data_IF_499633032271
#
_entry.id   IF_499633032271
#
_cell.length_a   1.000
_cell.length_b   1.000
_cell.length_c   1.000
_cell.angle_alpha   90.00
_cell.angle_beta   90.00
_cell.angle_gamma   90.00
#
_symmetry.space_group_name_H-M   'P 1'
#
loop_
_entity.id
_entity.type
_entity.pdbx_description
1 polymer ?
#
# COMPACT_ATOMS: atom_id res chain seq x y z
N UNK A 1 13.53 6.84 -7.18
CA UNK A 1 13.77 5.40 -7.04
C UNK A 1 12.41 4.43 -7.12
N UNK A 2 12.16 3.58 -8.00
CA UNK A 2 10.84 2.86 -7.81
C UNK A 2 11.00 1.38 -6.75
N UNK A 3 9.67 1.48 -5.94
CA UNK A 3 9.34 0.45 -5.07
C UNK A 3 8.52 -0.15 -5.08
N UNK A 4 8.24 -1.76 -4.69
CA UNK A 4 7.15 -2.44 -4.83
C UNK A 4 6.62 -2.88 -3.35
N UNK A 5 5.52 -2.44 -3.11
CA UNK A 5 5.22 -2.80 -1.64
C UNK A 5 4.05 -4.28 -1.29
N UNK A 6 4.29 -5.20 -1.14
CA UNK A 6 2.93 -6.10 -1.27
C UNK A 6 2.98 -6.78 0.56
N UNK A 7 1.99 -5.81 1.22
CA UNK A 7 1.37 -6.01 2.73
C UNK A 7 0.00 -7.26 2.45
N UNK A 8 0.13 -8.12 3.85
CA UNK A 8 -1.19 -8.84 4.01
C UNK A 8 -1.83 -8.61 5.52
N UNK A 9 -2.76 -9.18 5.43
CA UNK A 9 -3.32 -8.48 6.37
C UNK A 9 -3.55 -9.51 7.56
N UNK A 10 -4.07 -9.40 8.81
CA UNK A 10 -4.26 -10.90 9.88
C UNK A 10 -5.04 -11.50 9.63
N UNK A 11 -4.72 -13.15 9.95
CA UNK A 11 -5.78 -14.23 9.64
C UNK A 11 -6.75 -13.98 10.63
N UNK A 12 -6.99 -13.37 11.53
CA UNK A 12 -7.46 -12.89 12.64
C UNK A 12 -9.21 -12.92 12.46
N UNK A 13 -10.30 -13.56 12.85
CA UNK A 13 -11.52 -12.90 12.62
C UNK A 13 -12.02 -11.33 12.71
N UNK A 14 -11.25 -10.45 13.68
CA UNK A 14 -11.28 -9.49 13.67
C UNK A 14 -10.29 -8.58 12.59
N UNK A 15 -9.30 -9.20 11.54
CA UNK A 15 -8.75 -8.50 10.76
C UNK A 15 -9.88 -7.97 9.37
N UNK A 16 -10.51 -8.43 8.82
CA UNK A 16 -11.93 -7.52 8.11
C UNK A 16 -11.87 -6.46 8.71
N UNK A 17 -12.92 -6.71 9.99
CA UNK A 17 -13.13 -5.09 10.53
C UNK A 17 -12.38 -3.99 10.63
N UNK A 18 -10.95 -4.36 11.07
CA UNK A 18 -9.97 -3.62 11.01
C UNK A 18 -9.67 -2.98 10.19
N UNK A 19 -9.85 -3.28 8.90
CA UNK A 19 -9.57 -3.17 7.49
C UNK A 19 -10.41 -2.09 7.19
N UNK A 20 -11.59 -2.52 7.49
CA UNK A 20 -12.97 -1.72 7.19
C UNK A 20 -12.60 -0.45 7.77
N UNK A 21 -12.48 -0.66 9.01
CA UNK A 21 -12.38 0.41 9.84
C UNK A 21 -11.47 1.47 9.53
N UNK A 22 -10.48 1.10 8.97
CA UNK A 22 -9.07 2.01 8.63
C UNK A 22 -9.73 2.35 6.87
N UNK A 23 -10.01 2.16 6.48
CA UNK A 23 -10.25 1.98 4.94
C UNK A 23 -10.46 3.61 4.14
N UNK A 24 -11.62 4.38 5.29
CA UNK A 24 -11.45 5.89 4.66
C UNK A 24 -10.48 6.69 4.78
N UNK A 25 -9.46 6.66 5.90
CA UNK A 25 -8.13 7.02 6.05
C UNK A 25 -7.14 6.86 5.35
N UNK A 26 -7.15 5.36 4.89
CA UNK A 26 -6.17 4.97 4.06
C UNK A 26 -6.28 5.34 2.57
N UNK A 27 -7.51 5.54 1.97
CA UNK A 27 -8.34 6.00 0.69
C UNK A 27 -7.53 7.35 0.79
N UNK A 28 -8.00 8.07 1.97
CA UNK A 28 -7.62 9.63 1.55
C UNK A 28 -5.86 9.47 1.72
N UNK A 29 -5.04 8.92 2.18
CA UNK A 29 -3.52 8.96 2.42
C UNK A 29 -3.27 8.49 0.74
N UNK A 30 -3.60 7.50 0.44
CA UNK A 30 -3.82 7.20 -1.49
C UNK A 30 -3.97 8.03 -1.76
N UNK A 31 -4.62 8.48 -1.69
CA UNK A 31 -5.32 9.79 -2.95
C UNK A 31 -3.84 10.81 -3.15
N UNK A 32 -3.52 11.42 -1.98
CA UNK A 32 -2.46 12.17 -1.60
C UNK A 32 -1.07 12.07 -1.75
N UNK A 33 -0.67 10.65 -1.98
CA UNK A 33 0.22 10.17 -2.24
C UNK A 33 0.60 10.19 -3.70
N UNK A 34 -1.07 9.86 -4.48
CA UNK A 34 -1.09 9.33 -5.42
C UNK A 34 -0.37 10.70 -6.43
N UNK A 35 -1.16 11.91 -5.78
CA UNK A 35 -1.18 13.29 -6.92
C UNK A 35 0.32 13.96 -6.36
N UNK A 36 0.72 13.46 -5.63
CA UNK A 36 2.37 14.46 -5.22
C UNK A 36 3.43 13.24 -5.83
N UNK A 37 2.92 12.32 -6.81
CA UNK A 37 3.50 11.30 -7.48
C UNK A 37 3.73 9.82 -6.70
N UNK A 38 3.98 9.69 -5.51
CA UNK A 38 4.68 8.86 -4.76
C UNK A 38 3.88 7.34 -4.86
N UNK A 39 2.92 7.39 -5.09
CA UNK A 39 2.21 6.05 -5.37
C UNK A 39 1.75 6.26 -6.84
N UNK A 40 2.30 5.41 -8.01
CA UNK A 40 2.39 5.26 -9.05
C UNK A 40 0.61 4.48 -9.38
N UNK A 41 0.83 3.30 -8.43
CA UNK A 41 -0.10 2.13 -8.89
C UNK A 41 -0.47 1.39 -7.70
N UNK A 42 -1.91 1.02 -7.59
CA UNK A 42 -1.93 0.23 -6.19
C UNK A 42 -3.64 -0.49 -6.17
N UNK A 43 -3.44 -1.97 -5.79
CA UNK A 43 -4.59 -2.84 -5.89
C UNK A 43 -4.89 -3.15 -4.48
N UNK A 44 -6.20 -3.60 -4.08
CA UNK A 44 -6.42 -4.46 -3.33
C UNK A 44 -5.90 -6.01 -3.57
N UNK A 45 -5.74 -6.84 -2.74
CA UNK A 45 -5.25 -8.57 -3.34
C UNK A 45 -6.55 -8.69 -2.36
N UNK A 46 -7.17 -9.43 -3.21
CA UNK A 46 -8.91 -10.51 -2.55
C UNK A 46 -8.31 -11.96 -2.71
N UNK A 47 -8.99 -12.13 -2.16
CA UNK A 47 -8.93 -14.09 -1.60
C UNK A 47 -10.14 -14.46 -2.71
N UNK A 48 -10.43 -15.93 -3.06
CA UNK A 48 -11.31 -16.40 -3.87
C UNK A 48 -13.08 -15.50 -3.95
N UNK A 49 -13.56 -15.49 -2.54
CA UNK A 49 -14.45 -15.23 -1.82
C UNK A 49 -14.27 -13.44 -2.58
N UNK A 50 -13.55 -13.00 -2.75
CA UNK A 50 -13.70 -11.10 -2.85
C UNK A 50 -13.35 -10.63 -2.10
N UNK A 51 -13.16 -11.50 -0.77
CA UNK A 51 -12.77 -10.24 0.21
C UNK A 51 -11.65 -9.94 0.21
N UNK A 52 -11.18 -8.81 0.92
CA UNK A 52 -9.47 -7.90 0.83
C UNK A 52 -8.90 -8.57 1.94
N UNK A 53 -7.62 -9.42 1.37
CA UNK A 53 -6.54 -9.94 2.15
C UNK A 53 -5.18 -9.06 2.58
N UNK A 54 -5.00 -8.22 1.69
CA UNK A 54 -3.95 -7.52 1.46
C UNK A 54 -3.80 -6.17 0.52
N UNK A 55 -2.70 -5.67 0.29
CA UNK A 55 -2.52 -4.71 -0.78
C UNK A 55 -1.30 -4.61 -1.54
N UNK A 56 -0.66 -4.16 -2.56
CA UNK A 56 0.40 -4.32 -3.25
C UNK A 56 0.39 -2.61 -3.98
N UNK A 57 1.40 -2.03 -3.46
CA UNK A 57 1.39 -0.61 -4.26
C UNK A 57 3.00 -0.54 -5.10
N UNK A 58 2.88 0.38 -6.12
CA UNK A 58 3.89 -0.16 -6.88
C UNK A 58 4.16 1.90 -6.50
N UNK A 59 5.18 2.36 -5.87
CA UNK A 59 5.13 3.61 -5.14
C UNK A 59 6.93 4.30 -6.05
N UNK A 60 6.92 5.25 -5.43
CA UNK A 60 8.74 6.32 -6.15
C UNK A 60 8.59 7.15 -4.89
N UNK A 61 9.79 6.93 -4.22
CA UNK A 61 10.48 7.82 -2.99
C UNK A 61 12.14 8.11 -3.53
N UNK A 62 12.45 9.34 -2.71
CA UNK A 62 14.57 9.33 -3.12
C UNK A 62 15.09 7.92 -2.23
N UNK A 63 14.35 7.11 -1.37
CA UNK A 63 15.28 6.18 -0.60
C UNK A 63 14.17 5.42 0.11
N UNK A 64 14.59 3.87 0.22
CA UNK A 64 13.94 3.73 0.87
C UNK A 64 13.52 3.90 2.57
N UNK A 65 14.45 4.89 3.22
CA UNK A 65 14.17 5.43 4.54
C UNK A 65 13.09 6.73 3.99
N UNK A 66 13.04 7.10 3.15
CA UNK A 66 11.74 8.26 2.59
C UNK A 66 10.46 7.54 2.37
N UNK A 67 10.53 6.13 2.19
CA UNK A 67 9.44 5.23 1.88
C UNK A 67 8.88 5.26 3.36
N UNK A 68 9.65 4.82 4.22
CA UNK A 68 9.81 4.27 5.79
C UNK A 68 8.93 5.50 6.28
N UNK A 69 9.42 6.67 6.47
CA UNK A 69 9.17 7.87 7.13
C UNK A 69 8.09 8.51 6.44
N UNK A 70 8.16 8.80 4.94
CA UNK A 70 7.00 9.68 4.58
C UNK A 70 5.79 8.97 4.56
N UNK A 71 5.77 7.57 4.53
CA UNK A 71 4.57 6.89 4.24
C UNK A 71 3.94 5.79 5.31
N UNK A 72 4.81 4.64 5.32
CA UNK A 72 4.88 3.48 6.17
C UNK A 72 4.78 4.26 7.45
N UNK A 73 5.57 4.52 7.76
CA UNK A 73 5.21 5.40 9.70
C UNK A 73 3.68 5.86 10.13
N UNK A 74 3.07 6.11 8.57
CA UNK A 74 1.74 7.22 8.77
C UNK A 74 1.18 6.31 8.19
N UNK A 75 0.99 5.31 7.85
CA UNK A 75 0.26 4.93 6.93
C UNK A 75 -1.21 4.54 7.95
N UNK A 76 -2.20 4.68 7.25
CA UNK A 76 -3.30 4.27 8.30
C UNK A 76 -3.45 2.40 8.56
N UNK A 77 -3.06 1.57 7.63
CA UNK A 77 -3.16 0.65 7.38
C UNK A 77 -2.05 -0.17 8.48
N UNK A 78 -1.27 0.72 8.74
CA UNK A 78 -0.12 0.11 9.12
C UNK A 78 -0.56 0.51 10.68
N UNK A 79 -0.94 1.91 10.88
CA UNK A 79 -1.17 2.25 12.54
C UNK A 79 -2.54 1.67 12.92
N UNK A 80 -3.11 1.02 12.00
CA UNK A 80 -4.60 0.11 12.49
C UNK A 80 -4.59 -0.90 12.92
N UNK A 81 -2.91 -1.44 12.13
CA UNK A 81 -2.54 -2.82 12.39
C UNK A 81 -3.53 -3.86 11.79
N UNK A 82 -3.78 -3.31 10.48
CA UNK A 82 -4.14 -4.26 9.36
C UNK A 82 -3.01 -5.06 8.64
N UNK A 83 -2.17 -4.48 7.96
CA UNK A 83 -1.06 -4.92 7.43
C UNK A 83 -0.41 -5.78 8.66
N UNK A 84 -0.17 -6.93 8.38
CA UNK A 84 0.64 -7.79 9.47
C UNK A 84 2.11 -8.29 8.84
N UNK A 85 1.96 -8.50 7.49
CA UNK A 85 3.18 -8.87 6.83
C UNK A 85 3.62 -7.29 5.83
N UNK A 86 4.57 -7.15 5.70
CA UNK A 86 4.76 -5.86 4.77
C UNK A 86 6.50 -6.51 4.10
N UNK A 87 6.45 -6.50 2.63
CA UNK A 87 7.50 -6.36 2.29
C UNK A 87 7.61 -5.45 1.31
N UNK A 88 8.88 -5.02 1.46
CA UNK A 88 9.15 -3.78 0.63
C UNK A 88 10.47 -4.37 -0.46
N UNK A 89 10.85 -4.22 -1.89
CA UNK A 89 11.83 -4.47 -2.63
C UNK A 89 11.75 -3.46 -3.67
N UNK A 90 13.00 -3.38 -4.39
CA UNK A 90 13.43 -2.75 -5.22
C UNK A 90 12.65 -2.88 -6.51
N UNK A 91 12.51 -1.67 -7.34
CA UNK A 91 11.42 -1.91 -8.42
C UNK A 91 11.33 -1.19 -9.58
N UNK A 92 10.95 -1.57 -10.74
CA UNK A 92 11.26 -0.61 -11.79
C UNK A 92 9.79 -0.78 -12.99
N UNK A 93 8.98 0.05 -12.71
CA UNK A 93 8.00 -0.12 -13.64
C UNK A 93 7.59 -0.06 -14.71
N UNK A 94 7.11 -1.12 -15.72
CA UNK A 94 7.35 -0.68 -17.10
C UNK A 94 6.97 0.51 -17.89
N UNK A 95 8.36 0.69 -18.65
CA UNK A 95 7.71 2.04 -18.93
C UNK A 95 6.51 2.48 -19.45
N UNK A 96 5.55 2.22 -20.09
CA UNK A 96 4.31 2.49 -20.95
C UNK A 96 3.13 2.08 -19.86
N UNK A 97 3.59 1.37 -18.74
CA UNK A 97 2.33 0.64 -17.43
C UNK A 97 2.85 2.28 -16.95
N UNK A 98 1.40 1.89 -15.96
CA UNK A 98 0.86 2.86 -14.84
C UNK A 98 0.88 4.44 -15.62
N UNK A 99 1.03 5.34 -16.43
CA UNK A 99 1.20 6.33 -17.23
C UNK A 99 2.52 6.39 -17.20
N UNK A 100 3.76 5.74 -17.09
CA UNK A 100 5.02 5.93 -17.44
C UNK A 100 5.59 6.35 -18.72
N UNK A 101 6.34 7.48 -18.99
CA UNK A 101 6.67 7.92 -20.32
C UNK A 101 8.29 7.85 -20.29
#
# INVERSE_FOLDING_TARGET
>A
MQFIVIAYDGHDQEALGRRLAAREAHLKSAKEMFENGKWLYAVGILNDDGKPIGSMIVCDFASRDELEQQWLMVEPYVLANVWKEIKVNRAQATPFIAGQK
#
